data_IF_571937867699
#
_entry.id   IF_571937867699
#
_cell.length_a   1.000
_cell.length_b   1.000
_cell.length_c   1.000
_cell.angle_alpha   90.00
_cell.angle_beta   90.00
_cell.angle_gamma   90.00
#
_symmetry.space_group_name_H-M   'P 1'
#
loop_
_entity.id
_entity.type
_entity.pdbx_description
1 polymer ?
#
# COMPACT_ATOMS: atom_id res chain seq x y z
N UNK A 1 -13.73 -1.25 8.82
CA UNK A 1 -12.28 -1.17 8.81
C UNK A 1 -11.69 -0.25 7.75
N UNK A 2 -10.99 0.75 7.62
CA UNK A 2 -10.56 1.41 6.42
C UNK A 2 -9.22 0.78 6.67
N UNK A 3 -8.71 0.63 5.59
CA UNK A 3 -7.46 -0.14 4.93
C UNK A 3 -6.56 0.65 4.13
N UNK A 4 -5.28 0.93 3.79
CA UNK A 4 -4.17 1.11 2.82
C UNK A 4 -3.75 -0.64 2.20
N UNK A 5 -3.93 -1.44 1.25
CA UNK A 5 -3.29 -2.43 0.63
C UNK A 5 -2.17 -2.32 -0.19
N UNK A 6 -1.26 -2.45 0.11
CA UNK A 6 0.16 -2.37 -0.72
C UNK A 6 0.08 -4.20 -1.75
N UNK A 7 0.89 -3.98 -2.52
CA UNK A 7 1.47 -5.20 -2.89
C UNK A 7 2.34 -4.77 -4.02
N UNK A 8 3.44 -5.38 -3.50
CA UNK A 8 4.95 -5.10 -4.68
C UNK A 8 5.50 -5.92 -4.68
N UNK A 9 5.32 -6.31 -6.22
CA UNK A 9 6.02 -7.75 -6.64
C UNK A 9 7.01 -7.41 -7.76
N UNK A 10 7.99 -8.35 -7.44
CA UNK A 10 9.26 -8.40 -8.61
C UNK A 10 8.82 -9.71 -9.81
N UNK A 11 8.76 -9.31 -11.08
CA UNK A 11 8.76 -10.55 -11.54
C UNK A 11 10.34 -10.68 -12.15
N UNK A 12 10.77 -12.07 -12.49
CA UNK A 12 11.57 -12.22 -12.36
C UNK A 12 12.38 -12.02 -14.00
N UNK A 13 12.94 -10.69 -14.56
CA UNK A 13 13.00 -10.62 -15.55
C UNK A 13 11.88 -9.83 -16.54
N UNK A 14 11.02 -9.67 -15.82
CA UNK A 14 10.17 -8.66 -16.73
C UNK A 14 9.61 -7.38 -16.26
N UNK A 15 10.19 -7.28 -14.71
CA UNK A 15 9.92 -5.82 -14.18
C UNK A 15 9.13 -5.41 -12.62
N UNK A 16 8.91 -4.88 -12.19
CA UNK A 16 8.26 -4.45 -10.99
C UNK A 16 7.29 -3.91 -10.80
N UNK A 17 5.76 -4.66 -10.55
CA UNK A 17 4.91 -4.46 -10.26
C UNK A 17 4.11 -3.86 -9.39
N UNK A 18 3.50 -2.36 -8.80
CA UNK A 18 2.92 -2.53 -7.54
C UNK A 18 1.27 -1.75 -7.78
N UNK A 19 1.18 -2.48 -6.67
CA UNK A 19 -0.47 -2.08 -6.48
C UNK A 19 -1.03 -1.71 -5.32
N UNK A 20 -0.98 -0.60 -5.59
CA UNK A 20 -2.42 0.30 -4.31
C UNK A 20 -3.63 0.94 -4.20
N UNK A 21 -4.22 0.13 -2.93
CA UNK A 21 -5.73 0.44 -3.10
C UNK A 21 -6.33 1.04 -1.47
N UNK A 22 -6.88 1.75 -1.46
CA UNK A 22 -7.70 2.48 -0.26
C UNK A 22 -9.28 1.66 -0.17
N UNK A 23 -9.75 1.36 0.93
CA UNK A 23 -10.85 1.09 1.15
C UNK A 23 -11.34 0.03 2.61
N UNK A 24 -12.52 -0.73 2.39
CA UNK A 24 -12.64 -1.52 2.93
C UNK A 24 -11.63 -2.55 2.15
N UNK A 25 -11.52 -4.12 3.11
CA UNK A 25 -11.00 -5.46 2.71
C UNK A 25 -11.53 -5.98 1.78
N UNK A 26 -12.74 -5.75 1.66
CA UNK A 26 -13.25 -6.72 0.13
C UNK A 26 -13.39 -5.92 -0.84
N UNK A 27 -12.94 -4.35 -1.17
CA UNK A 27 -13.09 -3.45 -1.96
C UNK A 27 -11.51 -3.71 -2.55
N UNK A 28 -10.92 -3.51 -1.77
CA UNK A 28 -9.82 -3.76 -2.23
C UNK A 28 -9.12 -5.08 -2.31
N UNK A 29 -9.25 -6.23 -2.10
CA UNK A 29 -9.07 -7.81 -2.68
C UNK A 29 -9.54 -7.61 -3.97
N UNK A 30 -10.91 -6.95 -4.37
CA UNK A 30 -11.70 -6.71 -5.80
C UNK A 30 -11.31 -6.40 -6.42
N UNK A 31 -10.42 -4.86 -5.59
CA UNK A 31 -9.41 -4.00 -6.99
C UNK A 31 -8.04 -4.32 -7.15
N UNK A 32 -7.22 -5.62 -6.64
CA UNK A 32 -6.24 -6.18 -6.68
C UNK A 32 -6.60 -7.11 -7.29
N UNK A 33 -5.78 -7.82 -8.83
CA UNK A 33 -6.06 -9.71 -9.60
C UNK A 33 -5.43 -10.04 -8.06
N UNK A 34 -6.53 -11.61 -7.88
CA UNK A 34 -6.61 -12.75 -7.33
C UNK A 34 -4.84 -13.18 -6.95
N UNK A 35 -4.35 -13.28 -8.09
CA UNK A 35 -2.69 -13.43 -8.01
C UNK A 35 -2.12 -13.30 -7.15
N UNK A 36 -1.74 -11.88 -6.77
CA UNK A 36 -1.01 -11.03 -6.24
C UNK A 36 -1.68 -11.21 -4.50
N UNK A 37 -3.02 -10.93 -4.47
CA UNK A 37 -3.56 -11.38 -2.72
C UNK A 37 -2.62 -12.02 -1.59
N UNK A 38 -1.61 -12.88 -2.42
CA UNK A 38 -0.77 -13.31 -1.18
C UNK A 38 0.41 -12.84 -0.82
N UNK A 39 0.49 -11.27 -1.59
CA UNK A 39 1.84 -10.50 -1.52
C UNK A 39 1.16 -9.02 -1.02
N UNK A 40 -0.23 -9.42 -0.66
CA UNK A 40 -1.05 -8.12 -0.20
C UNK A 40 -0.86 -7.82 1.51
N UNK A 41 0.03 -7.02 1.57
CA UNK A 41 -0.12 -6.07 2.98
C UNK A 41 -0.78 -5.46 3.00
N UNK A 42 -2.30 -5.51 4.01
CA UNK A 42 -3.36 -4.89 4.07
C UNK A 42 -3.34 -4.64 5.74
N UNK A 43 -3.12 -3.22 5.87
CA UNK A 43 -2.70 -2.29 6.96
C UNK A 43 -3.81 -1.10 7.06
N UNK A 44 -4.01 -0.85 8.22
CA UNK A 44 -4.95 0.45 8.97
C UNK A 44 -3.83 1.69 8.89
N UNK A 45 -3.49 3.17 8.33
CA UNK A 45 -3.33 4.07 8.56
C UNK A 45 -2.57 4.22 10.16
N UNK A 46 -2.91 3.69 11.20
CA UNK A 46 -2.42 3.63 12.24
C UNK A 46 -0.99 2.15 12.30
N UNK A 47 -1.02 1.44 12.08
CA UNK A 47 -0.14 0.25 11.60
C UNK A 47 0.92 0.68 10.59
N UNK A 48 0.30 1.22 9.47
CA UNK A 48 1.26 2.00 8.45
C UNK A 48 2.53 2.68 9.51
N UNK A 49 1.59 3.48 10.24
CA UNK A 49 3.05 4.71 11.16
C UNK A 49 3.40 3.85 11.94
N UNK A 50 3.25 2.33 12.66
CA UNK A 50 3.92 1.74 13.11
C UNK A 50 4.95 0.73 12.66
N UNK A 51 4.53 0.73 11.49
CA UNK A 51 5.23 -0.31 10.61
C UNK A 51 6.48 0.77 9.61
N UNK A 52 6.15 2.12 9.58
CA UNK A 52 7.30 3.24 9.54
C UNK A 52 8.36 3.55 10.22
N UNK A 53 8.22 3.13 11.89
CA UNK A 53 9.25 3.60 12.78
C UNK A 53 10.05 1.91 12.94
N UNK A 54 9.79 0.76 12.54
CA UNK A 54 10.39 -0.20 12.35
C UNK A 54 9.97 -1.27 13.01
N UNK A 55 8.85 -0.86 13.47
CA UNK A 55 8.03 -2.12 14.75
C UNK A 55 7.59 -3.39 13.92
N UNK A 56 7.63 -3.19 12.79
CA UNK A 56 7.58 -4.74 12.40
C UNK A 56 8.59 -4.36 10.45
N UNK A 57 9.35 -5.59 10.67
CA UNK A 57 11.11 -5.33 9.62
C UNK A 57 10.08 -5.82 8.05
N UNK A 58 8.87 -6.62 8.02
CA UNK A 58 7.79 -7.52 7.21
C UNK A 58 7.40 -6.26 5.98
N UNK A 59 7.20 -4.73 6.90
CA UNK A 59 6.30 -3.92 6.15
C UNK A 59 7.19 -2.78 5.80
N UNK A 60 8.74 -2.42 6.04
CA UNK A 60 9.61 -1.68 5.78
C UNK A 60 9.80 -1.19 4.22
N UNK A 61 9.59 -2.09 3.54
CA UNK A 61 9.52 -2.50 2.20
C UNK A 61 8.18 -1.53 1.39
N UNK A 62 7.38 -1.88 2.24
CA UNK A 62 6.45 -1.46 1.34
C UNK A 62 6.02 0.05 1.53
N UNK A 63 6.14 0.36 3.02
CA UNK A 63 6.30 1.71 3.84
C UNK A 63 7.18 2.55 2.65
N UNK A 64 8.47 1.80 2.48
CA UNK A 64 9.52 2.76 1.53
C UNK A 64 9.06 3.39 -0.26
N UNK A 65 7.93 2.33 -0.28
CA UNK A 65 7.32 2.59 -1.75
C UNK A 65 6.30 3.56 -1.61
N UNK A 66 5.67 3.05 -0.43
CA UNK A 66 3.98 4.34 -0.47
C UNK A 66 5.12 5.54 0.03
N UNK A 67 5.81 5.94 0.73
CA UNK A 67 7.14 7.35 0.94
C UNK A 67 7.53 8.03 -0.58
N UNK A 68 8.33 6.47 -1.41
CA UNK A 68 8.75 7.07 -2.85
C UNK A 68 7.95 7.50 -3.62
N UNK A 69 7.04 6.91 -4.18
CA UNK A 69 6.11 6.63 -5.22
C UNK A 69 4.81 7.37 -4.75
N UNK A 70 4.21 7.53 -3.92
CA UNK A 70 3.12 7.93 -3.21
C UNK A 70 2.70 8.94 -2.21
N UNK A 71 3.76 9.86 -2.32
CA UNK A 71 3.95 10.66 -0.79
C UNK A 71 2.54 11.56 -0.57
N UNK A 72 1.92 11.77 -1.15
CA UNK A 72 0.46 12.49 -1.19
C UNK A 72 -0.31 11.39 -0.79
N UNK A 73 -0.65 10.16 -0.57
CA UNK A 73 -0.68 9.19 -0.42
C UNK A 73 -0.92 9.01 1.30
N UNK A 74 0.68 8.85 1.57
CA UNK A 74 1.44 9.07 2.53
C UNK A 74 0.97 10.20 3.54
N UNK A 75 0.97 11.50 3.35
CA UNK A 75 0.45 11.81 3.88
C UNK A 75 -0.72 12.31 4.59
N UNK A 76 -2.00 11.05 3.57
CA UNK A 76 -3.45 11.08 3.89
C UNK A 76 -3.59 9.59 4.63
N UNK A 77 -2.57 8.95 4.85
CA UNK A 77 -2.43 8.07 6.23
C UNK A 77 -2.20 8.78 7.65
N UNK A 78 -1.10 9.26 7.24
CA UNK A 78 -0.58 10.01 8.83
C UNK A 78 -1.86 10.84 9.39
N UNK A 79 -2.34 11.84 8.61
CA UNK A 79 -3.58 12.58 9.09
C UNK A 79 -4.79 11.61 9.52
N UNK A 80 -4.72 11.04 8.54
CA UNK A 80 -6.17 9.53 9.31
C UNK A 80 -5.62 9.21 10.44
N UNK A 81 -4.92 8.76 10.54
CA UNK A 81 -4.00 8.15 11.57
C UNK A 81 -3.82 8.88 13.21
N UNK A 82 -4.25 10.38 12.83
CA UNK A 82 -4.36 11.03 13.98
C UNK A 82 -6.07 11.22 13.86
N UNK A 83 -6.79 10.64 13.32
CA UNK A 83 -8.05 11.20 13.51
C UNK A 83 -8.89 12.15 12.61
N UNK A 84 -8.29 12.79 11.75
CA UNK A 84 -8.32 13.80 10.72
C UNK A 84 -9.07 13.43 10.04
N UNK A 85 -10.52 13.78 9.64
CA UNK A 85 -11.28 13.47 8.81
C UNK A 85 -10.64 13.65 6.96
N UNK A 86 -10.09 12.56 6.54
CA UNK A 86 -10.13 12.64 5.44
C UNK A 86 -10.68 11.42 4.56
N UNK A 87 -11.54 11.52 3.32
CA UNK A 87 -12.51 10.61 2.62
C UNK A 87 -10.76 10.43 1.56
N UNK A 88 -10.55 9.15 2.38
CA UNK A 88 -9.08 8.35 1.14
C UNK A 88 -9.63 7.33 0.30
N UNK A 89 -10.08 7.94 -1.28
CA UNK A 89 -10.71 6.57 -2.07
C UNK A 89 -9.15 6.75 -2.84
N UNK A 90 -8.50 5.42 -2.99
CA UNK A 90 -7.46 5.80 -3.90
C UNK A 90 -7.09 4.36 -4.75
N UNK A 91 -6.51 4.37 -5.55
CA UNK A 91 -6.40 3.35 -6.28
C UNK A 91 -5.17 3.53 -7.48
N UNK A 92 -4.23 2.50 -7.61
CA UNK A 92 -2.96 3.00 -8.24
C UNK A 92 -2.06 1.66 -8.62
N UNK A 93 -2.03 1.26 -9.99
CA UNK A 93 -1.38 0.27 -10.98
C UNK A 93 -0.27 1.13 -11.08
N UNK A 94 1.27 0.39 -10.90
CA UNK A 94 2.36 0.89 -11.44
C UNK A 94 2.88 -0.55 -11.73
N UNK A 95 3.49 -0.72 -13.65
CA UNK A 95 4.45 -1.03 -14.10
C UNK A 95 5.60 -0.28 -14.96
N UNK A 96 6.60 -0.90 -14.49
CA UNK A 96 7.70 -1.15 -15.27
C UNK A 96 8.73 -2.08 -15.36
N UNK A 97 9.15 -2.20 -16.59
CA UNK A 97 10.56 -3.08 -17.18
C UNK A 97 11.75 -2.62 -17.16
N UNK A 98 12.61 -3.36 -16.29
CA UNK A 98 13.60 -3.26 -16.66
C UNK A 98 14.41 -3.56 -18.13
N UNK A 99 14.56 -2.54 -19.32
CA UNK A 99 14.82 -2.51 -20.41
C UNK A 99 16.17 -2.55 -20.55
#
# INVERSE_FOLDING_TARGET
MFYVGVCHYYATGEGVKIYVASGSEESIRKAIPEYFHQRLTLLTPSEWLKASIGESKYHQSDVKVLKTYLPVLWKQIEERALGRGCQLNFFMEYHFNYA
#
